data_IF_800216492796
#
_entry.id   IF_800216492796
#
_cell.length_a   1.000
_cell.length_b   1.000
_cell.length_c   1.000
_cell.angle_alpha   90.00
_cell.angle_beta   90.00
_cell.angle_gamma   90.00
#
_symmetry.space_group_name_H-M   'P 1'
#
loop_
_entity.id
_entity.type
_entity.pdbx_description
1 polymer ?
#
# COMPACT_ATOMS: atom_id res chain seq x y z
N UNK A 1 -71.54 17.95 24.06
CA UNK A 1 -70.32 19.00 23.88
C UNK A 1 -70.38 19.86 25.20
N UNK A 2 -69.10 19.60 26.19
CA UNK A 2 -68.01 20.49 25.77
C UNK A 2 -66.79 19.27 25.71
N UNK A 3 -65.62 19.42 24.54
CA UNK A 3 -65.30 20.23 24.05
C UNK A 3 -64.15 20.86 24.88
N UNK A 4 -62.81 20.30 24.82
CA UNK A 4 -61.40 20.30 25.23
C UNK A 4 -60.26 20.02 24.98
N UNK A 5 -60.10 20.38 23.50
CA UNK A 5 -58.26 20.49 23.19
C UNK A 5 -57.37 19.67 23.22
N UNK A 6 -56.82 18.81 22.42
CA UNK A 6 -55.83 17.70 22.60
C UNK A 6 -54.76 18.60 22.20
N UNK A 7 -54.18 19.47 23.13
CA UNK A 7 -53.16 20.76 22.34
C UNK A 7 -52.45 20.49 23.51
N UNK A 8 -51.25 19.52 23.83
CA UNK A 8 -49.65 20.09 24.11
C UNK A 8 -49.10 19.10 23.67
N UNK A 9 -48.94 19.56 22.69
CA UNK A 9 -47.54 19.62 22.24
C UNK A 9 -46.35 18.14 22.10
N UNK A 10 -46.07 17.36 21.40
CA UNK A 10 -44.96 16.70 21.31
C UNK A 10 -43.87 17.51 21.50
N UNK A 11 -43.38 17.53 23.00
CA UNK A 11 -41.97 18.34 23.33
C UNK A 11 -41.64 17.36 23.48
N UNK A 12 -40.45 16.48 22.56
CA UNK A 12 -39.68 16.15 22.00
C UNK A 12 -38.52 15.85 22.66
N UNK A 13 -38.00 15.57 23.58
CA UNK A 13 -36.85 15.23 24.65
C UNK A 13 -35.53 16.13 23.72
N UNK A 14 -35.89 17.33 24.53
CA UNK A 14 -34.79 18.31 24.97
C UNK A 14 -34.43 18.30 26.47
N UNK A 15 -34.25 17.05 26.79
CA UNK A 15 -33.99 16.29 28.05
C UNK A 15 -32.78 17.06 28.51
N UNK A 16 -32.51 17.45 29.66
CA UNK A 16 -30.75 18.24 30.46
C UNK A 16 -30.06 17.22 30.18
N UNK A 17 -30.13 15.77 29.76
CA UNK A 17 -29.04 15.34 28.99
C UNK A 17 -28.70 15.67 27.72
N UNK A 18 -29.60 15.68 26.83
CA UNK A 18 -29.55 16.02 25.47
C UNK A 18 -28.50 17.05 25.13
N UNK A 19 -28.47 18.54 25.71
CA UNK A 19 -27.63 19.65 25.66
C UNK A 19 -26.00 18.73 26.24
N UNK A 20 -25.56 18.35 27.46
CA UNK A 20 -24.17 17.37 27.01
C UNK A 20 -23.65 16.96 25.96
N UNK A 21 -24.63 15.75 25.35
CA UNK A 21 -24.55 14.60 24.73
C UNK A 21 -24.38 15.81 23.12
N UNK A 22 -24.74 16.39 22.74
CA UNK A 22 -24.75 17.48 21.74
C UNK A 22 -23.27 18.05 21.91
N UNK A 23 -23.10 18.82 22.95
CA UNK A 23 -21.84 19.38 22.86
C UNK A 23 -20.50 17.98 22.74
N UNK A 24 -20.46 16.77 23.80
CA UNK A 24 -19.86 15.92 23.02
C UNK A 24 -19.88 15.87 21.48
N UNK A 25 -20.77 15.73 21.13
CA UNK A 25 -21.22 15.49 20.04
C UNK A 25 -20.45 16.35 18.22
N UNK A 26 -20.24 17.21 18.70
CA UNK A 26 -19.81 18.48 18.65
C UNK A 26 -18.16 18.45 18.50
N UNK A 27 -17.98 17.91 19.37
CA UNK A 27 -16.50 17.91 20.00
C UNK A 27 -15.97 16.93 19.51
N UNK A 28 -16.55 15.57 19.49
CA UNK A 28 -16.31 14.91 18.54
C UNK A 28 -15.92 14.69 17.03
N UNK A 29 -17.02 15.73 16.70
CA UNK A 29 -16.75 16.20 14.84
C UNK A 29 -15.79 17.12 14.52
N UNK A 30 -15.33 18.04 15.62
CA UNK A 30 -14.51 18.61 15.00
C UNK A 30 -13.02 18.25 15.08
N UNK A 31 -12.63 17.36 16.17
CA UNK A 31 -11.21 16.53 16.57
C UNK A 31 -11.45 15.34 15.10
N UNK A 32 -12.71 14.74 14.41
CA UNK A 32 -12.78 14.09 13.53
C UNK A 32 -11.98 14.63 12.29
N UNK A 33 -12.59 16.44 12.39
CA UNK A 33 -12.39 17.01 10.90
C UNK A 33 -10.89 17.28 10.73
N UNK A 34 -10.19 17.10 12.25
CA UNK A 34 -8.91 17.41 11.88
C UNK A 34 -7.80 16.02 11.89
N UNK A 35 -8.49 15.38 12.46
CA UNK A 35 -7.64 13.66 12.38
C UNK A 35 -8.05 13.19 11.23
N UNK A 36 -9.15 13.32 10.53
CA UNK A 36 -9.06 12.12 9.38
C UNK A 36 -8.24 12.85 8.15
N UNK A 37 -8.26 14.00 7.90
CA UNK A 37 -7.20 13.99 6.93
C UNK A 37 -5.81 13.68 7.39
N UNK A 38 -5.28 13.67 8.61
CA UNK A 38 -4.11 13.34 9.01
C UNK A 38 -3.98 11.75 9.20
N UNK A 39 -5.12 11.21 9.45
CA UNK A 39 -4.91 9.55 9.54
C UNK A 39 -4.95 9.20 7.91
N UNK A 40 -5.53 10.18 6.97
CA UNK A 40 -5.61 9.31 5.29
C UNK A 40 -3.92 9.87 4.66
N UNK A 41 -3.12 10.48 5.31
CA UNK A 41 -1.56 11.14 4.91
C UNK A 41 -0.99 10.23 5.62
N UNK A 42 -1.23 9.27 6.73
CA UNK A 42 -0.47 8.41 7.10
C UNK A 42 -0.91 7.21 6.68
N UNK A 43 -1.49 6.80 6.22
CA UNK A 43 -2.02 5.64 5.68
C UNK A 43 -0.98 5.14 3.97
N UNK A 44 -1.09 7.14 3.59
CA UNK A 44 -0.56 6.61 1.83
C UNK A 44 0.84 6.96 2.34
N UNK A 45 1.52 7.48 3.09
CA UNK A 45 2.84 7.43 3.48
C UNK A 45 3.25 5.99 3.72
N UNK A 46 2.55 5.33 5.00
CA UNK A 46 2.79 3.88 4.64
C UNK A 46 2.73 2.78 3.76
N UNK A 47 1.75 3.10 3.16
CA UNK A 47 2.21 2.34 1.70
C UNK A 47 3.04 2.94 0.36
N UNK A 48 3.14 3.79 0.26
CA UNK A 48 5.19 4.47 0.23
C UNK A 48 5.99 3.58 0.28
N UNK A 49 5.99 3.65 1.67
CA UNK A 49 6.96 3.11 2.75
C UNK A 49 7.32 1.95 2.41
N UNK A 50 5.55 0.88 2.69
CA UNK A 50 5.97 -0.59 2.47
C UNK A 50 6.09 -0.85 0.50
N UNK A 51 5.98 -0.01 -0.15
CA UNK A 51 6.48 0.05 -1.76
C UNK A 51 7.64 -0.11 -1.90
N UNK A 52 8.08 0.99 -1.46
CA UNK A 52 9.94 1.35 -1.52
C UNK A 52 10.24 0.43 -0.80
N UNK A 53 10.09 -0.55 0.46
CA UNK A 53 10.64 -1.65 1.14
C UNK A 53 10.60 -3.12 0.26
N UNK A 54 9.39 -3.29 -0.66
CA UNK A 54 9.42 -4.10 -1.31
C UNK A 54 10.51 -4.11 -2.78
N UNK A 55 10.41 -2.79 -3.23
CA UNK A 55 11.19 -2.55 -4.28
C UNK A 55 12.72 -3.03 -3.86
N UNK A 56 13.39 -2.54 -2.64
CA UNK A 56 14.20 -2.93 -1.75
C UNK A 56 14.97 -4.41 -1.80
N UNK A 57 13.28 -5.40 -1.49
CA UNK A 57 13.84 -6.07 -1.38
C UNK A 57 13.53 -7.21 -2.58
N UNK A 58 12.99 -6.91 -3.67
CA UNK A 58 12.93 -7.68 -4.82
C UNK A 58 14.19 -7.22 -5.86
N UNK A 59 15.01 -5.91 -5.47
CA UNK A 59 16.50 -5.74 -5.87
C UNK A 59 17.31 -7.20 -5.07
N UNK A 60 17.38 -7.16 -3.95
CA UNK A 60 18.19 -8.16 -3.23
C UNK A 60 17.17 -9.34 -3.53
N UNK A 61 16.26 -10.28 -3.86
CA UNK A 61 16.21 -11.44 -4.92
C UNK A 61 16.74 -11.05 -6.07
N UNK A 62 16.70 -10.12 -6.75
CA UNK A 62 17.68 -9.94 -8.03
C UNK A 62 18.92 -10.18 -8.10
N UNK A 63 19.81 -9.54 -7.06
CA UNK A 63 21.00 -10.00 -6.25
C UNK A 63 21.73 -10.84 -6.17
N UNK A 64 20.70 -11.98 -5.12
CA UNK A 64 21.28 -13.34 -5.06
C UNK A 64 20.88 -14.17 -6.02
N UNK A 65 19.57 -13.93 -6.78
CA UNK A 65 19.76 -14.66 -8.30
C UNK A 65 20.87 -14.49 -9.10
N UNK A 66 21.39 -12.99 -9.36
CA UNK A 66 22.35 -12.86 -9.93
C UNK A 66 23.50 -13.20 -9.59
N UNK A 67 24.10 -13.62 -8.15
CA UNK A 67 25.44 -14.39 -7.89
C UNK A 67 25.17 -15.54 -7.51
N UNK A 68 23.73 -16.44 -7.29
CA UNK A 68 23.84 -17.43 -7.23
C UNK A 68 24.03 -18.30 -9.27
N UNK A 69 23.77 -17.01 -10.15
CA UNK A 69 23.76 -17.76 -11.46
C UNK A 69 25.16 -17.66 -11.99
N UNK A 70 25.72 -16.64 -11.16
CA UNK A 70 27.17 -16.57 -11.25
C UNK A 70 28.31 -17.64 -10.84
N UNK A 71 27.83 -18.11 -9.64
CA UNK A 71 28.47 -19.09 -9.12
C UNK A 71 28.08 -20.50 -9.54
N UNK A 72 26.72 -20.65 -10.15
CA UNK A 72 26.59 -22.33 -11.26
C UNK A 72 27.08 -22.16 -12.41
N UNK A 73 27.10 -20.88 -13.35
CA UNK A 73 28.36 -20.97 -14.53
C UNK A 73 29.55 -20.28 -14.40
N UNK A 74 30.29 -20.78 -13.99
CA UNK A 74 31.48 -20.15 -13.20
C UNK A 74 32.99 -19.94 -14.90
N UNK A 75 32.94 -18.78 -15.47
CA UNK A 75 33.36 -18.33 -16.50
C UNK A 75 32.38 -18.10 -17.50
N UNK A 76 31.10 -18.26 -18.04
CA UNK A 76 30.19 -18.43 -18.73
C UNK A 76 28.97 -16.99 -18.27
N UNK A 77 29.68 -15.80 -18.17
CA UNK A 77 28.95 -14.68 -18.02
C UNK A 77 27.91 -14.10 -18.82
N UNK A 78 28.32 -14.53 -20.39
CA UNK A 78 27.24 -14.15 -20.96
C UNK A 78 25.58 -14.90 -20.94
N UNK A 79 25.62 -16.33 -19.85
CA UNK A 79 24.62 -17.09 -19.21
C UNK A 79 23.43 -15.96 -18.56
N UNK A 80 24.41 -14.91 -17.56
CA UNK A 80 23.41 -14.06 -16.83
C UNK A 80 23.14 -13.07 -16.85
N UNK A 81 22.16 -13.36 -17.93
CA UNK A 81 21.32 -12.14 -18.35
C UNK A 81 19.85 -11.96 -17.10
N UNK A 82 19.31 -10.62 -17.85
CA UNK A 82 18.26 -10.03 -17.16
C UNK A 82 17.03 -11.24 -17.11
N UNK A 83 17.27 -11.59 -18.70
CA UNK A 83 15.58 -12.56 -19.01
C UNK A 83 16.16 -13.92 -17.62
N UNK A 84 17.00 -14.29 -17.64
CA UNK A 84 17.54 -15.56 -17.02
C UNK A 84 17.41 -15.10 -15.05
N UNK A 85 17.50 -13.91 -14.82
CA UNK A 85 17.34 -13.27 -13.31
C UNK A 85 15.77 -13.61 -13.20
N UNK A 86 14.71 -12.80 -14.21
CA UNK A 86 13.46 -13.10 -14.37
C UNK A 86 12.75 -14.32 -14.33
N UNK A 87 13.36 -15.07 -15.06
CA UNK A 87 12.87 -16.47 -15.16
C UNK A 87 13.21 -17.06 -14.03
N UNK A 88 13.76 -17.42 -13.41
CA UNK A 88 14.20 -18.19 -12.00
C UNK A 88 13.72 -17.63 -10.99
N UNK A 89 13.22 -15.65 -10.39
CA UNK A 89 12.23 -15.34 -9.59
C UNK A 89 10.67 -15.70 -10.00
N UNK A 90 10.45 -15.82 -11.64
CA UNK A 90 9.29 -15.61 -11.68
C UNK A 90 8.49 -13.95 -12.27
N UNK A 91 8.17 -13.92 -13.10
CA UNK A 91 7.16 -12.30 -13.59
C UNK A 91 6.64 -11.47 -12.28
N UNK A 92 6.48 -12.38 -11.26
CA UNK A 92 5.73 -11.72 -10.09
C UNK A 92 6.23 -12.25 -8.81
N UNK A 93 7.37 -12.17 -8.24
CA UNK A 93 7.66 -12.29 -7.03
C UNK A 93 7.00 -11.83 -6.07
N UNK A 94 6.25 -12.57 -4.89
CA UNK A 94 5.92 -12.22 -3.45
C UNK A 94 5.95 -12.63 -2.81
N UNK A 95 6.36 -12.18 -1.79
CA UNK A 95 6.07 -12.83 -0.57
C UNK A 95 4.96 -12.05 0.50
N UNK A 96 4.30 -11.11 0.23
CA UNK A 96 3.22 -11.12 1.01
C UNK A 96 2.12 -10.79 0.09
N UNK A 97 0.97 -11.69 0.23
CA UNK A 97 0.28 -11.38 -0.78
C UNK A 97 -0.42 -10.13 -0.95
N UNK A 98 -0.28 -8.93 0.14
CA UNK A 98 -0.98 -7.44 -0.14
C UNK A 98 -0.45 -6.99 -1.15
N UNK A 99 1.12 -7.04 -1.72
CA UNK A 99 2.29 -6.50 -2.25
C UNK A 99 2.52 -7.05 -3.38
N UNK A 100 2.00 -6.47 -4.28
CA UNK A 100 1.76 -7.04 -6.12
C UNK A 100 3.21 -6.38 -6.79
N UNK A 101 4.30 -6.99 -7.05
CA UNK A 101 5.62 -6.83 -7.54
C UNK A 101 5.45 -8.09 -8.80
N UNK A 102 5.95 -6.83 -9.98
CA UNK A 102 5.92 -7.41 -11.59
C UNK A 102 7.53 -7.26 -11.70
N UNK A 103 8.26 -8.40 -12.48
CA UNK A 103 9.40 -8.25 -13.29
C UNK A 103 9.70 -8.35 -14.20
N UNK A 104 10.30 -7.61 -14.31
CA UNK A 104 10.59 -7.71 -16.41
C UNK A 104 11.69 -7.63 -17.23
N UNK A 105 12.75 -8.03 -17.89
CA UNK A 105 13.46 -7.75 -18.63
C UNK A 105 13.71 -7.14 -19.11
N UNK A 106 14.58 -6.47 -19.41
CA UNK A 106 14.63 -5.67 -21.06
C UNK A 106 16.98 -5.10 -20.99
N UNK A 107 17.05 -5.77 -22.03
CA UNK A 107 18.68 -5.63 -22.46
C UNK A 107 19.08 -6.28 -21.27
N UNK A 108 19.74 -5.60 -20.61
CA UNK A 108 20.51 -5.98 -19.14
C UNK A 108 19.80 -5.14 -18.06
N UNK A 109 18.89 -4.77 -17.94
CA UNK A 109 18.18 -4.04 -16.82
C UNK A 109 16.85 -5.15 -16.36
N UNK A 110 16.99 -5.45 -15.03
CA UNK A 110 15.61 -6.61 -14.68
C UNK A 110 14.89 -4.85 -14.32
N UNK A 111 13.59 -4.38 -14.52
CA UNK A 111 12.45 -3.43 -14.29
C UNK A 111 11.72 -4.30 -13.01
N UNK A 112 11.79 -3.38 -12.21
CA UNK A 112 10.96 -3.81 -10.76
C UNK A 112 9.82 -2.97 -10.48
N UNK A 113 8.99 -3.22 -10.38
CA UNK A 113 7.44 -2.42 -10.78
C UNK A 113 6.31 -3.09 -9.48
N UNK A 114 6.27 -2.15 -8.05
CA UNK A 114 4.94 -2.50 -7.50
C UNK A 114 4.16 -1.53 -7.80
N UNK A 115 3.25 -2.48 -8.52
CA UNK A 115 1.56 -2.48 -9.00
C UNK A 115 0.44 -1.96 -7.97
N UNK A 116 0.65 -2.51 -6.51
CA UNK A 116 -0.35 -2.86 -5.86
C UNK A 116 0.37 -3.17 -4.70
N UNK A 117 -0.12 -1.63 -3.41
CA UNK A 117 -0.19 -2.09 -1.85
C UNK A 117 -1.52 -2.08 -1.37
N UNK A 118 -2.28 -3.68 -0.68
CA UNK A 118 -3.04 -3.01 0.19
C UNK A 118 -4.12 -2.74 -0.79
N UNK A 119 -4.34 -3.89 -1.65
CA UNK A 119 -5.67 -3.83 -2.53
C UNK A 119 -5.77 -2.32 -3.65
N UNK A 120 -4.79 -1.06 -3.22
CA UNK A 120 -4.32 -0.14 -3.82
C UNK A 120 -3.41 0.36 -4.83
N UNK A 121 -3.91 0.36 -5.94
CA UNK A 121 -2.88 0.49 -7.36
C UNK A 121 -1.85 1.56 -6.73
N UNK A 122 -0.73 1.23 -7.60
CA UNK A 122 0.62 2.38 -7.15
C UNK A 122 1.64 1.61 -8.50
N UNK A 123 2.38 2.82 -8.20
CA UNK A 123 2.98 2.55 -9.67
C UNK A 123 4.57 3.10 -9.16
N UNK A 124 5.44 2.38 -8.48
CA UNK A 124 6.34 2.57 -8.58
C UNK A 124 7.67 1.75 -8.88
N UNK A 125 8.40 2.15 -10.03
CA UNK A 125 9.22 1.52 -10.93
C UNK A 125 10.69 1.76 -10.06
N UNK A 126 11.50 0.95 -10.64
CA UNK A 126 13.07 0.90 -10.26
C UNK A 126 13.78 -0.16 -10.58
N UNK A 127 14.90 -0.05 -11.58
CA UNK A 127 15.49 -1.15 -11.87
C UNK A 127 16.99 -1.36 -11.31
N UNK A 128 17.35 -2.53 -11.88
CA UNK A 128 18.53 -3.50 -11.21
C UNK A 128 19.41 -3.77 -12.62
N UNK A 129 20.44 -3.34 -12.62
CA UNK A 129 21.60 -3.64 -13.53
C UNK A 129 22.35 -5.10 -13.84
N UNK A 130 22.27 -5.94 -14.24
CA UNK A 130 22.96 -6.95 -14.59
C UNK A 130 24.84 -6.72 -14.78
N UNK A 131 25.72 -6.99 -13.60
CA UNK A 131 26.39 -7.06 -13.95
C UNK A 131 27.30 -7.93 -14.56
N UNK A 132 27.82 -7.80 -15.83
CA UNK A 132 28.95 -8.25 -17.23
C UNK A 132 27.85 -8.96 -18.22
N UNK A 133 27.10 -8.23 -18.58
CA UNK A 133 26.00 -8.84 -19.93
C UNK A 133 26.17 -7.74 -20.50
#
# INVERSE_FOLDING_TARGET
MPNGDNHSRQAGAFTLFGLPAVLMALVLALVLMVAAPRYLAWTAEARETAAQGAVSQARGWCYLTCTRLLLQHPGERNRVTAAAIVGELGPNPSIDPDIKITLRAEGNLVWIAVTEVDGRRMLLESSFTVPGA
#
